data_IF_034715836595
#
_entry.id   IF_034715836595
#
_cell.length_a   1.000
_cell.length_b   1.000
_cell.length_c   1.000
_cell.angle_alpha   90.00
_cell.angle_beta   90.00
_cell.angle_gamma   90.00
#
_symmetry.space_group_name_H-M   'P 1'
#
loop_
_entity.id
_entity.type
_entity.pdbx_description
1 polymer ?
#
# COMPACT_ATOMS: atom_id res chain seq x y z
N UNK A 1 -18.35 -5.61 24.15
CA UNK A 1 -19.56 -4.93 23.17
C UNK A 1 -18.77 -4.66 21.79
N UNK A 2 -19.27 -5.70 21.12
CA UNK A 2 -18.17 -5.50 19.47
C UNK A 2 -18.39 -3.90 19.10
N UNK A 3 -17.56 -3.31 17.96
CA UNK A 3 -18.15 -2.22 17.37
C UNK A 3 -18.14 -2.85 16.03
N UNK A 4 -19.16 -1.83 15.93
CA UNK A 4 -19.56 -2.20 13.82
C UNK A 4 -18.49 -2.02 12.72
N UNK A 5 -18.62 -2.39 11.89
CA UNK A 5 -18.10 -1.48 10.98
C UNK A 5 -19.18 -1.01 10.21
N UNK A 6 -18.37 0.11 9.77
CA UNK A 6 -18.95 1.40 8.76
C UNK A 6 -19.56 0.55 7.49
N UNK A 7 -20.63 0.53 7.13
CA UNK A 7 -21.66 0.48 6.10
C UNK A 7 -21.82 1.85 5.38
N UNK A 8 -21.53 1.93 4.04
CA UNK A 8 -21.94 2.41 3.19
C UNK A 8 -23.41 2.60 2.94
N UNK A 9 -24.25 3.41 3.39
CA UNK A 9 -25.66 2.93 3.01
C UNK A 9 -26.23 4.15 2.36
N UNK A 10 -25.39 5.13 1.61
CA UNK A 10 -25.97 6.06 0.99
C UNK A 10 -26.58 7.21 1.83
N UNK A 11 -26.87 7.55 2.64
CA UNK A 11 -27.34 8.42 3.40
C UNK A 11 -26.29 9.51 3.80
N UNK A 12 -27.03 10.80 3.60
CA UNK A 12 -26.03 12.16 4.10
C UNK A 12 -25.45 11.45 5.53
N UNK A 13 -26.14 11.01 6.37
CA UNK A 13 -25.32 10.81 8.12
C UNK A 13 -23.99 9.54 7.75
N UNK A 14 -23.75 8.79 7.06
CA UNK A 14 -22.78 7.97 6.47
C UNK A 14 -21.75 8.89 6.10
N UNK A 15 -21.93 9.81 5.13
CA UNK A 15 -20.75 10.31 4.22
C UNK A 15 -20.82 11.46 5.10
N UNK A 16 -21.41 12.07 6.04
CA UNK A 16 -20.68 13.03 7.11
C UNK A 16 -19.40 11.90 8.30
N UNK A 17 -20.02 11.01 8.21
CA UNK A 17 -19.09 10.28 9.34
C UNK A 17 -17.98 9.71 8.81
N UNK A 18 -17.65 9.35 7.66
CA UNK A 18 -16.73 8.96 6.68
C UNK A 18 -15.58 10.32 6.72
N UNK A 19 -16.61 11.59 6.05
CA UNK A 19 -15.87 12.96 6.18
C UNK A 19 -15.17 13.17 7.62
N UNK A 20 -15.74 13.11 8.35
CA UNK A 20 -15.19 12.62 9.84
C UNK A 20 -14.24 12.08 10.34
N UNK A 21 -14.20 10.85 9.73
CA UNK A 21 -13.03 9.66 9.83
C UNK A 21 -11.97 10.24 9.14
N UNK A 22 -12.28 10.70 7.81
CA UNK A 22 -11.24 11.12 6.83
C UNK A 22 -10.65 12.16 7.37
N UNK A 23 -10.81 12.98 8.15
CA UNK A 23 -9.95 14.06 8.72
C UNK A 23 -9.01 13.40 9.94
N UNK A 24 -9.48 12.08 9.97
CA UNK A 24 -8.08 11.55 11.25
C UNK A 24 -6.65 11.86 11.51
N UNK A 25 -5.95 12.11 12.41
CA UNK A 25 -4.62 12.04 12.49
C UNK A 25 -4.05 10.96 12.88
N UNK A 26 -2.74 10.99 12.96
CA UNK A 26 -2.03 10.05 13.51
C UNK A 26 -2.52 10.22 15.31
N UNK A 27 -3.13 11.02 15.47
CA UNK A 27 -3.25 11.32 17.19
C UNK A 27 -4.24 10.15 17.55
N UNK A 28 -5.51 10.58 16.77
CA UNK A 28 -6.73 9.45 16.79
C UNK A 28 -6.73 7.94 16.64
N UNK A 29 -5.58 7.28 15.95
CA UNK A 29 -4.97 6.64 15.16
C UNK A 29 -4.57 5.44 16.51
N UNK A 30 -3.90 6.32 17.66
CA UNK A 30 -3.64 5.87 19.03
C UNK A 30 -2.10 5.31 18.87
N UNK A 31 -1.55 4.17 19.95
CA UNK A 31 -0.07 3.93 20.07
C UNK A 31 0.32 2.96 19.13
N UNK A 32 1.22 2.67 18.28
CA UNK A 32 1.70 2.10 17.41
C UNK A 32 1.73 0.88 17.77
N UNK A 33 1.36 -0.23 17.53
CA UNK A 33 1.78 -1.86 18.15
C UNK A 33 2.72 -2.04 17.41
N UNK A 34 2.24 -2.33 16.03
CA UNK A 34 3.64 -3.01 15.40
C UNK A 34 3.73 -2.31 14.18
N UNK A 35 5.06 -2.18 13.09
CA UNK A 35 5.65 -1.41 12.55
C UNK A 35 6.37 -2.30 11.30
N UNK A 36 5.99 -2.20 10.29
CA UNK A 36 6.40 -3.27 9.02
C UNK A 36 6.96 -2.47 7.36
N UNK A 37 8.26 -2.85 7.56
CA UNK A 37 8.70 -2.00 6.41
C UNK A 37 8.75 -3.18 4.88
N UNK A 38 8.64 -2.50 3.82
CA UNK A 38 8.90 -3.23 2.47
C UNK A 38 10.18 -3.81 2.35
N UNK A 39 10.05 -4.77 1.79
CA UNK A 39 11.27 -5.97 1.33
C UNK A 39 12.24 -4.24 0.72
N UNK A 40 13.37 -4.29 1.17
CA UNK A 40 14.62 -3.42 -0.19
C UNK A 40 14.37 -3.73 -1.24
N UNK A 41 14.77 -2.74 -2.22
CA UNK A 41 14.44 -3.15 -3.74
C UNK A 41 15.89 -3.66 -4.08
N UNK A 42 16.28 -4.58 -3.49
CA UNK A 42 17.72 -4.94 -4.02
C UNK A 42 17.70 -5.29 -5.49
N UNK A 43 16.52 -6.01 -5.95
CA UNK A 43 16.45 -6.65 -7.41
C UNK A 43 16.62 -5.55 -7.91
N UNK A 44 15.73 -4.19 -8.21
CA UNK A 44 16.47 -3.15 -8.68
C UNK A 44 17.81 -2.38 -8.31
N UNK A 45 17.72 -1.97 -7.17
CA UNK A 45 19.56 -1.34 -6.72
C UNK A 45 20.35 -2.37 -7.01
N UNK A 46 20.61 -3.61 -6.75
CA UNK A 46 21.73 -4.21 -7.05
C UNK A 46 22.11 -4.47 -8.71
N UNK A 47 21.53 -4.86 -9.64
CA UNK A 47 22.26 -4.56 -10.63
C UNK A 47 22.51 -2.97 -11.11
N UNK A 48 21.76 -2.13 -10.72
CA UNK A 48 22.17 -0.71 -11.06
C UNK A 48 23.55 -0.71 -10.38
N UNK A 49 23.85 -1.04 -9.03
CA UNK A 49 24.86 -0.66 -8.40
C UNK A 49 26.10 -1.43 -9.47
N UNK A 50 25.85 -2.93 -9.86
CA UNK A 50 26.96 -3.25 -10.76
C UNK A 50 27.23 -2.61 -11.69
N UNK A 51 26.12 -2.20 -12.42
CA UNK A 51 26.14 -1.60 -14.11
C UNK A 51 27.16 -0.70 -13.44
N UNK A 52 26.98 0.51 -12.33
CA UNK A 52 28.29 1.33 -12.02
C UNK A 52 28.99 1.14 -11.31
N UNK A 53 29.06 0.09 -11.18
CA UNK A 53 31.09 -0.61 -10.93
C UNK A 53 31.50 -0.94 -12.05
N UNK A 54 30.90 -1.57 -12.86
CA UNK A 54 31.34 -2.42 -14.44
C UNK A 54 32.00 -1.05 -14.78
N UNK A 55 31.04 -0.10 -15.30
CA UNK A 55 31.19 1.36 -15.86
C UNK A 55 32.61 2.11 -15.21
N UNK A 56 32.82 1.92 -13.68
CA UNK A 56 33.74 2.96 -12.87
C UNK A 56 34.81 1.67 -13.54
N UNK A 57 34.89 0.85 -13.45
CA UNK A 57 36.43 -0.44 -13.50
C UNK A 57 36.72 0.03 -15.38
N UNK A 58 35.73 -0.03 -16.12
CA UNK A 58 35.81 0.51 -17.69
C UNK A 58 36.62 1.74 -17.82
N UNK A 59 36.41 2.81 -16.91
CA UNK A 59 37.03 4.06 -16.95
C UNK A 59 37.85 3.99 -17.28
N UNK A 60 38.73 3.40 -16.15
CA UNK A 60 40.23 3.51 -15.24
C UNK A 60 41.07 3.77 -16.71
N UNK A 61 41.18 2.13 -17.42
CA UNK A 61 42.42 2.45 -18.34
C UNK A 61 41.68 3.13 -19.73
N UNK A 62 40.84 3.96 -19.61
CA UNK A 62 40.67 4.80 -20.81
C UNK A 62 41.60 6.00 -20.43
N UNK A 63 41.15 6.73 -19.30
CA UNK A 63 41.77 8.00 -18.91
C UNK A 63 42.11 7.94 -17.72
N UNK A 64 43.04 7.48 -17.41
CA UNK A 64 43.59 7.35 -15.33
C UNK A 64 43.42 9.01 -14.83
N UNK A 65 43.56 10.16 -15.60
CA UNK A 65 43.44 11.35 -15.18
C UNK A 65 42.71 12.41 -14.83
N UNK A 66 41.13 11.23 -15.61
CA UNK A 66 39.96 12.54 -15.26
C UNK A 66 38.88 10.85 -14.31
N UNK A 67 39.61 9.97 -14.40
CA UNK A 67 39.42 8.79 -13.06
C UNK A 67 38.45 9.39 -12.31
N UNK A 68 38.89 10.17 -11.59
CA UNK A 68 38.55 10.87 -9.62
C UNK A 68 36.90 11.37 -10.24
N UNK A 69 36.93 12.69 -11.06
CA UNK A 69 35.74 13.19 -11.91
C UNK A 69 34.61 11.68 -12.06
N UNK A 70 34.91 10.99 -13.20
CA UNK A 70 34.10 10.13 -13.63
C UNK A 70 33.68 9.00 -12.06
N UNK A 71 34.67 8.77 -11.27
CA UNK A 71 34.39 7.97 -10.38
C UNK A 71 33.36 8.84 -9.43
N UNK A 72 33.36 10.05 -9.25
CA UNK A 72 32.53 10.67 -8.28
C UNK A 72 31.15 10.72 -9.28
N UNK A 73 31.21 11.10 -10.40
CA UNK A 73 29.80 10.94 -10.95
C UNK A 73 29.14 9.94 -10.84
N UNK A 74 29.81 8.60 -11.49
CA UNK A 74 29.19 7.23 -11.15
C UNK A 74 28.79 7.06 -10.08
N UNK A 75 29.25 7.15 -8.51
CA UNK A 75 29.33 7.13 -7.67
C UNK A 75 27.74 8.17 -7.05
N UNK A 76 27.73 9.35 -7.60
CA UNK A 76 26.57 10.53 -7.32
C UNK A 76 25.20 9.37 -8.03
N UNK A 77 25.33 9.11 -9.36
CA UNK A 77 24.35 8.36 -10.34
C UNK A 77 24.13 7.53 -9.70
N UNK A 78 24.90 6.11 -9.70
CA UNK A 78 24.43 5.04 -9.00
C UNK A 78 24.37 4.62 -8.03
N UNK A 79 25.15 4.90 -7.19
CA UNK A 79 24.70 4.96 -5.45
C UNK A 79 23.99 6.09 -4.53
N UNK A 80 23.95 7.75 -5.22
CA UNK A 80 23.00 7.90 -5.24
C UNK A 80 21.61 7.60 -5.48
N UNK A 81 21.46 7.47 -6.90
CA UNK A 81 20.10 7.19 -6.86
C UNK A 81 19.33 5.81 -6.06
N UNK A 82 20.31 4.85 -5.85
CA UNK A 82 20.26 3.47 -5.49
C UNK A 82 20.27 3.95 -3.74
N UNK A 83 20.57 4.67 -2.78
CA UNK A 83 20.40 5.47 -1.55
C UNK A 83 18.97 6.11 -1.88
N UNK A 84 18.49 6.71 -2.47
CA UNK A 84 17.34 7.53 -2.73
C UNK A 84 16.70 6.62 -2.74
N UNK A 85 16.43 5.75 -3.56
CA UNK A 85 14.91 4.56 -3.64
C UNK A 85 14.90 3.83 -2.34
N UNK A 86 15.98 3.50 -1.78
CA UNK A 86 16.23 2.99 -0.42
C UNK A 86 15.25 3.57 0.50
N UNK A 87 16.28 4.84 0.94
CA UNK A 87 15.24 5.99 2.09
C UNK A 87 13.78 6.00 1.25
N UNK A 88 13.51 6.16 0.25
CA UNK A 88 12.10 6.28 -0.47
C UNK A 88 11.46 5.06 0.03
N UNK A 89 11.68 3.47 -0.39
CA UNK A 89 11.08 2.86 0.26
C UNK A 89 11.02 2.67 2.07
N UNK A 90 12.32 2.86 2.70
CA UNK A 90 12.14 2.95 4.12
C UNK A 90 10.77 3.98 4.38
N UNK A 91 10.30 4.68 3.48
CA UNK A 91 9.52 5.91 4.17
C UNK A 91 8.07 5.11 4.20
N UNK A 92 7.90 4.34 2.94
CA UNK A 92 6.47 3.69 2.79
C UNK A 92 6.29 1.93 3.68
N UNK A 93 6.16 2.51 4.81
CA UNK A 93 6.23 1.88 5.86
C UNK A 93 4.29 1.50 6.39
N UNK A 94 4.35 0.45 6.91
CA UNK A 94 2.90 0.21 7.12
C UNK A 94 3.04 -0.23 9.22
N UNK A 95 1.99 0.90 9.42
CA UNK A 95 1.96 0.48 11.01
C UNK A 95 0.79 0.64 11.19
N UNK A 96 0.61 -0.53 12.41
CA UNK A 96 -0.60 -0.89 13.19
C UNK A 96 -0.58 -0.22 13.87
N UNK A 97 -1.84 0.65 14.52
CA UNK A 97 -1.76 1.17 15.51
C UNK A 97 -3.18 1.05 15.69
N UNK A 98 -3.73 1.58 17.59
CA UNK A 98 -4.25 1.07 18.09
C UNK A 98 -5.89 0.89 17.92
N UNK A 99 -6.06 1.82 16.53
CA UNK A 99 -7.50 2.43 16.61
C UNK A 99 -7.39 2.08 14.92
N UNK A 100 -6.41 2.49 14.16
CA UNK A 100 -6.43 2.54 12.46
C UNK A 100 -4.68 1.87 11.95
N UNK A 101 -4.90 1.73 10.71
CA UNK A 101 -3.49 1.70 9.59
C UNK A 101 -2.75 2.88 9.45
N UNK A 102 -1.77 2.92 9.75
CA UNK A 102 -1.42 4.08 8.80
C UNK A 102 -0.21 3.64 8.04
N UNK A 103 -0.37 3.93 6.22
CA UNK A 103 0.21 3.69 5.37
C UNK A 103 0.96 5.11 4.84
N UNK A 104 2.02 4.71 4.23
CA UNK A 104 3.27 5.16 3.28
C UNK A 104 3.76 5.93 3.78
N UNK A 105 4.43 6.88 2.65
CA UNK A 105 5.05 7.88 3.29
C UNK A 105 4.69 9.42 4.28
N UNK A 106 3.68 9.23 3.64
CA UNK A 106 2.52 10.39 4.76
C UNK A 106 1.61 9.98 5.35
N UNK A 107 1.88 8.67 6.12
CA UNK A 107 1.15 8.14 6.98
C UNK A 107 -0.31 8.66 7.38
N UNK A 108 -0.90 8.45 5.93
CA UNK A 108 -2.44 8.33 5.58
C UNK A 108 -3.16 7.19 6.83
N UNK A 109 -4.42 7.91 7.64
CA UNK A 109 -4.69 7.16 8.63
C UNK A 109 -6.09 6.61 7.78
N UNK A 110 -6.06 5.06 7.91
CA UNK A 110 -6.87 4.14 7.99
C UNK A 110 -7.80 3.63 9.05
N UNK A 111 -8.99 4.19 8.87
CA UNK A 111 -9.27 4.00 10.77
C UNK A 111 -9.80 2.70 10.39
N UNK A 112 -9.90 1.60 11.78
CA UNK A 112 -10.65 -0.19 11.71
C UNK A 112 -11.99 0.00 11.00
N UNK A 113 -12.51 0.85 11.40
CA UNK A 113 -14.09 0.69 11.23
C UNK A 113 -14.60 0.77 10.00
N UNK A 114 -13.08 1.51 9.01
CA UNK A 114 -13.44 1.03 7.48
C UNK A 114 -12.96 0.44 6.85
N UNK A 115 -12.35 -0.96 7.44
CA UNK A 115 -11.57 -1.84 6.98
C UNK A 115 -12.27 -3.01 7.10
N UNK A 116 -13.12 -3.89 6.10
CA UNK A 116 -14.21 -5.35 6.03
C UNK A 116 -13.19 -6.44 6.06
N UNK A 117 -12.76 -7.16 7.25
CA UNK A 117 -11.87 -8.22 7.80
C UNK A 117 -12.38 -9.20 6.85
N UNK A 118 -13.87 -9.46 6.10
CA UNK A 118 -14.12 -10.26 5.34
C UNK A 118 -13.32 -9.98 3.88
N UNK A 119 -13.34 -8.93 3.78
CA UNK A 119 -12.53 -8.47 2.17
C UNK A 119 -10.77 -8.04 2.18
N UNK A 120 -10.46 -8.81 3.11
CA UNK A 120 -8.62 -8.65 3.14
C UNK A 120 -8.70 -9.82 2.27
N UNK A 121 -7.51 -9.73 1.47
CA UNK A 121 -6.66 -10.37 1.14
C UNK A 121 -5.13 -10.77 0.68
N UNK A 122 -4.78 -11.23 0.24
CA UNK A 122 -2.76 -11.29 -0.25
C UNK A 122 -3.06 -11.84 -2.01
N UNK A 123 -1.95 -10.68 -2.29
CA UNK A 123 -1.77 -10.45 -3.94
C UNK A 123 -0.36 -11.35 -3.41
N UNK A 124 -0.17 -12.52 -5.10
CA UNK A 124 1.21 -12.74 -5.05
C UNK A 124 2.05 -12.19 -5.63
N UNK A 125 1.20 -10.69 -6.17
CA UNK A 125 2.11 -9.73 -7.13
C UNK A 125 1.89 -8.89 -7.06
N UNK A 126 2.52 -8.01 -6.50
CA UNK A 126 2.66 -6.54 -5.95
C UNK A 126 2.53 -5.41 -7.59
N UNK A 127 3.54 -6.10 -8.36
CA UNK A 127 3.92 -4.86 -9.50
C UNK A 127 2.34 -4.82 -10.26
N UNK A 128 1.64 -5.71 -10.08
CA UNK A 128 0.34 -5.93 -11.20
C UNK A 128 -0.82 -5.00 -10.89
N UNK A 129 -0.83 -4.71 -9.22
CA UNK A 129 -1.59 -4.27 -8.63
C UNK A 129 -2.09 -2.74 -8.57
N UNK A 130 -0.76 -2.39 -9.10
CA UNK A 130 -0.95 -0.44 -9.53
C UNK A 130 -1.54 -0.67 -10.90
N UNK A 131 -2.21 -1.34 -11.52
CA UNK A 131 -2.84 -1.73 -13.02
C UNK A 131 -4.31 -1.77 -12.68
N UNK A 132 -4.59 -2.46 -11.46
CA UNK A 132 -5.92 -2.90 -11.01
C UNK A 132 -6.46 -2.24 -10.31
N UNK A 133 -5.94 -1.00 -9.35
CA UNK A 133 -6.77 -0.29 -8.42
C UNK A 133 -6.85 0.81 -8.70
N UNK A 134 -7.67 1.43 -8.25
CA UNK A 134 -8.70 2.68 -9.32
C UNK A 134 -7.95 4.13 -8.74
N UNK A 135 -7.56 4.11 -7.16
CA UNK A 135 -6.95 5.62 -6.48
C UNK A 135 -5.40 5.59 -6.34
N UNK A 136 -5.48 6.74 -6.26
CA UNK A 136 -3.72 7.47 -5.92
C UNK A 136 -3.40 6.62 -4.66
N UNK A 137 -4.03 6.11 -3.51
CA UNK A 137 -3.92 5.93 -2.36
C UNK A 137 -2.33 4.79 -2.02
N UNK A 138 -1.44 5.55 -2.17
CA UNK A 138 0.53 5.21 -2.42
C UNK A 138 0.16 3.25 -2.48
N UNK A 139 1.31 3.60 -3.85
CA UNK A 139 1.71 2.49 -4.55
C UNK A 139 2.92 2.05 -3.56
N UNK A 140 2.55 0.82 -2.72
CA UNK A 140 3.91 -0.03 -1.99
C UNK A 140 5.12 0.15 -2.74
N UNK A 141 6.23 0.33 -2.40
CA UNK A 141 7.51 -0.19 -3.09
C UNK A 141 7.99 -1.68 -2.73
N UNK A 142 7.12 -2.42 -2.57
CA UNK A 142 7.29 -3.74 -2.67
C UNK A 142 7.43 -3.86 -4.36
N UNK A 143 8.36 -3.87 -5.15
CA UNK A 143 8.46 -4.06 -6.29
C UNK A 143 7.84 -5.54 -6.83
N UNK A 144 8.46 -6.26 -6.07
CA UNK A 144 7.72 -7.51 -6.14
C UNK A 144 7.48 -8.15 -5.02
N UNK A 145 6.92 -9.42 -4.96
CA UNK A 145 6.95 -10.85 -4.07
C UNK A 145 5.46 -10.18 -3.78
N UNK A 146 4.45 -11.13 -2.56
CA UNK A 146 3.52 -10.84 -1.84
C UNK A 146 2.75 -9.54 -1.07
N UNK A 147 1.81 -9.57 -0.95
CA UNK A 147 1.34 -8.68 -0.43
C UNK A 147 -0.27 -8.21 -0.10
N UNK A 148 -0.30 -8.43 1.59
CA UNK A 148 -1.56 -8.11 2.19
C UNK A 148 -2.30 -6.90 1.66
N UNK A 149 -3.58 -6.79 0.99
CA UNK A 149 -4.46 -6.06 0.67
C UNK A 149 -5.80 -6.35 0.98
N UNK A 150 -6.49 -4.55 1.56
CA UNK A 150 -7.19 -4.14 2.17
C UNK A 150 -8.51 -3.12 1.81
N UNK A 151 -9.12 -2.86 1.61
CA UNK A 151 -10.49 -2.35 1.46
C UNK A 151 -10.92 -1.27 2.41
N UNK A 152 -10.50 0.03 2.16
CA UNK A 152 -10.12 1.19 2.76
C UNK A 152 -10.71 2.28 2.77
N UNK A 153 -11.31 3.68 4.13
CA UNK A 153 -11.59 4.71 3.32
C UNK A 153 -10.26 5.90 2.73
N UNK A 154 -10.79 6.20 1.64
CA UNK A 154 -9.75 6.90 0.71
C UNK A 154 -9.52 8.58 1.55
N UNK A 155 -8.50 8.82 2.49
CA UNK A 155 -8.31 10.45 3.02
C UNK A 155 -8.84 11.14 2.03
N UNK A 156 -8.23 11.07 0.75
CA UNK A 156 -7.81 11.83 -0.35
C UNK A 156 -8.93 11.47 -1.87
N UNK A 157 -10.51 11.59 -1.67
CA UNK A 157 -11.18 10.81 -2.76
C UNK A 157 -10.81 11.63 -3.95
N UNK A 158 -10.58 12.55 -3.96
CA UNK A 158 -10.36 13.74 -5.00
C UNK A 158 -8.68 13.28 -5.67
N UNK A 159 -7.63 12.81 -5.26
CA UNK A 159 -6.69 12.13 -5.83
C UNK A 159 -6.36 11.58 -7.06
N UNK A 160 -6.68 11.58 -8.22
CA UNK A 160 -6.82 10.80 -9.13
C UNK A 160 -5.13 10.42 -9.92
N UNK A 161 -5.37 9.21 -10.12
CA UNK A 161 -4.13 8.34 -10.47
C UNK A 161 -3.61 8.99 -11.80
N UNK A 162 -2.79 9.43 -11.80
CA UNK A 162 -2.59 10.10 -13.33
C UNK A 162 -2.84 8.87 -14.94
N UNK A 163 -2.42 7.70 -14.23
CA UNK A 163 -2.29 6.08 -14.57
C UNK A 163 -3.68 5.82 -15.01
N UNK A 164 -4.62 6.15 -14.35
CA UNK A 164 -5.96 5.03 -14.58
C UNK A 164 -6.90 6.19 -15.74
N UNK A 165 -7.74 5.58 -16.02
CA UNK A 165 -9.14 6.18 -16.61
C UNK A 165 -9.85 6.79 -15.15
N UNK A 166 -10.44 8.10 -15.67
CA UNK A 166 -11.15 8.36 -14.42
C UNK A 166 -11.97 7.54 -14.02
N UNK A 167 -12.48 7.14 -12.88
CA UNK A 167 -13.55 6.43 -12.81
C UNK A 167 -14.50 7.20 -12.93
N UNK A 168 -15.90 6.85 -13.68
CA UNK A 168 -16.76 7.72 -13.64
C UNK A 168 -17.95 7.32 -12.63
N UNK A 169 -17.58 7.10 -11.52
CA UNK A 169 -17.99 6.94 -10.28
C UNK A 169 -17.34 6.60 -9.07
N UNK A 170 -17.30 7.85 -8.33
CA UNK A 170 -16.72 7.92 -6.92
C UNK A 170 -17.16 7.24 -5.45
N UNK A 171 -15.89 6.64 -5.19
CA UNK A 171 -16.06 5.64 -3.99
C UNK A 171 -14.99 6.21 -3.28
N UNK A 172 -15.46 6.63 -1.51
CA UNK A 172 -15.02 6.59 -0.64
C UNK A 172 -13.80 5.90 -0.32
N UNK A 173 -13.66 4.89 -0.88
CA UNK A 173 -13.25 3.46 -0.25
C UNK A 173 -11.83 2.99 -1.48
N UNK A 174 -10.53 2.76 -1.41
CA UNK A 174 -10.16 2.21 -1.80
C UNK A 174 -9.09 0.91 -1.65
N UNK A 175 -8.57 0.17 -2.65
CA UNK A 175 -7.26 -0.90 -2.11
C UNK A 175 -6.13 -0.37 -2.01
N UNK A 176 -6.06 -0.51 -0.09
CA UNK A 176 -4.23 -0.47 0.02
C UNK A 176 -3.76 -1.52 0.27
N UNK A 177 -2.60 -1.66 -0.41
CA UNK A 177 -1.45 -2.59 -0.58
C UNK A 177 -0.63 -2.28 1.08
N UNK A 178 -0.27 -3.20 2.24
CA UNK A 178 0.68 -3.43 2.92
C UNK A 178 2.28 -3.57 2.68
N UNK A 179 2.83 -2.97 3.52
CA UNK A 179 4.11 -2.98 3.85
C UNK A 179 4.37 -3.92 4.37
N UNK A 180 5.50 -4.91 4.26
CA UNK A 180 5.99 -6.01 4.99
C UNK A 180 5.61 -7.80 4.61
N UNK A 181 5.77 -8.38 5.20
CA UNK A 181 5.68 -9.96 4.94
C UNK A 181 4.07 -10.21 5.41
N UNK A 182 3.27 -10.72 4.64
CA UNK A 182 1.84 -10.45 4.54
C UNK A 182 0.99 -11.15 5.51
N UNK A 183 1.65 -12.68 6.05
CA UNK A 183 1.21 -13.31 7.26
C UNK A 183 1.88 -12.19 8.42
N UNK A 184 2.58 -11.66 9.01
CA UNK A 184 2.82 -11.07 9.83
C UNK A 184 1.99 -9.83 10.05
N UNK A 185 2.30 -9.12 9.14
CA UNK A 185 1.26 -8.03 8.76
C UNK A 185 -0.54 -8.11 9.23
N UNK A 186 -0.69 -9.04 8.47
CA UNK A 186 -2.03 -9.79 8.80
C UNK A 186 -2.51 -10.01 10.55
N UNK A 187 -1.12 -11.05 10.74
CA UNK A 187 -1.84 -11.17 12.24
C UNK A 187 -1.87 -10.37 13.21
N UNK A 188 -0.86 -9.17 12.70
CA UNK A 188 -1.32 -7.64 13.88
C UNK A 188 -2.20 -7.09 13.40
N UNK A 189 -2.34 -6.95 12.40
CA UNK A 189 -3.85 -6.42 12.11
C UNK A 189 -4.89 -6.85 12.59
N UNK A 190 -5.26 -8.25 12.93
CA UNK A 190 -6.23 -8.87 13.69
C UNK A 190 -6.35 -8.53 14.98
N UNK A 191 -4.85 -8.90 15.27
CA UNK A 191 -4.74 -8.70 17.32
C UNK A 191 -5.05 -7.10 17.32
N UNK A 192 -4.98 -6.41 16.77
CA UNK A 192 -4.97 -4.90 17.16
C UNK A 192 -6.61 -4.27 16.68
N UNK A 193 -7.46 -5.15 15.59
CA UNK A 193 -8.65 -4.94 15.41
C UNK A 193 -9.62 -5.53 16.52
N UNK A 194 -9.02 -6.68 16.83
CA UNK A 194 -10.09 -7.88 17.83
C UNK A 194 -9.82 -6.48 19.58
N UNK A 195 -8.44 -6.25 19.57
CA UNK A 195 -8.02 -5.72 21.24
C UNK A 195 -9.24 -4.06 20.77
N UNK A 196 -9.70 -3.71 19.68
CA UNK A 196 -10.19 -2.38 19.55
C UNK A 196 -11.71 -3.15 19.29
N UNK A 197 -12.03 -4.09 19.62
CA UNK A 197 -13.45 -4.58 19.71
C UNK A 197 -14.42 -5.04 18.08
N UNK A 198 -13.62 -4.97 16.91
CA UNK A 198 -13.72 -5.30 16.13
C UNK A 198 -14.25 -6.82 15.93
N UNK A 199 -15.17 -7.53 15.04
CA UNK A 199 -15.30 -8.55 14.87
C UNK A 199 -14.09 -9.22 13.83
N UNK A 200 -13.19 -9.24 13.96
CA UNK A 200 -11.40 -9.19 12.93
C UNK A 200 -11.20 -11.14 13.05
N UNK A 201 -11.66 -11.86 14.28
CA UNK A 201 -11.05 -13.18 14.56
C UNK A 201 -10.99 -13.86 13.39
N UNK A 202 -10.02 -14.75 13.38
CA UNK A 202 -9.57 -15.56 12.03
C UNK A 202 -9.27 -14.62 10.48
N UNK A 203 -9.71 -13.12 10.51
CA UNK A 203 -8.71 -12.37 9.66
C UNK A 203 -8.03 -12.73 8.61
N UNK A 204 -6.82 -13.35 9.51
CA UNK A 204 -5.11 -13.75 8.73
C UNK A 204 -5.94 -15.08 8.57
N UNK A 205 -5.97 -15.84 8.26
CA UNK A 205 -6.46 -17.15 8.35
C UNK A 205 -7.51 -17.21 6.67
N UNK A 206 -8.59 -16.41 6.69
CA UNK A 206 -9.22 -15.94 5.96
C UNK A 206 -9.10 -15.53 4.55
N UNK A 207 -7.53 -14.15 5.46
CA UNK A 207 -7.16 -13.69 3.54
C UNK A 207 -5.93 -14.51 3.12
N UNK A 208 -5.25 -15.03 3.72
CA UNK A 208 -4.30 -16.36 3.25
C UNK A 208 -5.23 -16.81 2.51
N UNK A 209 -6.27 -17.53 3.15
CA UNK A 209 -7.02 -18.79 1.82
C UNK A 209 -7.43 -18.11 0.44
N UNK A 210 -7.54 -16.51 0.80
CA UNK A 210 -7.96 -15.31 -0.20
C UNK A 210 -6.69 -14.95 -1.29
N UNK A 211 -5.71 -15.59 -1.37
CA UNK A 211 -4.28 -15.29 -2.18
C UNK A 211 -5.21 -15.26 -3.66
N UNK A 212 -4.54 -14.45 -4.04
CA UNK A 212 -5.01 -14.31 -5.82
C UNK A 212 -3.93 -13.75 -6.13
N UNK A 213 -3.62 -13.82 -7.78
CA UNK A 213 -2.85 -13.33 -8.54
C UNK A 213 -3.11 -12.52 -9.87
N UNK A 214 -3.06 -11.35 -9.25
CA UNK A 214 -3.38 -10.12 -10.64
C UNK A 214 -2.78 -10.03 -11.65
N UNK A 215 -3.60 -10.09 -12.81
CA UNK A 215 -3.36 -10.34 -14.07
C UNK A 215 -2.54 -9.25 -14.25
N UNK A 216 -1.33 -9.60 -15.65
CA UNK A 216 -0.56 -8.77 -16.44
C UNK A 216 -1.07 -7.58 -17.08
N UNK A 217 -2.27 -7.97 -17.63
CA UNK A 217 -3.02 -6.90 -18.18
C UNK A 217 -3.72 -6.11 -17.49
N UNK A 218 -4.44 -4.68 -17.66
CA UNK A 218 -5.20 -4.26 -17.15
C UNK A 218 -6.81 -4.81 -17.27
N UNK A 219 -7.60 -4.52 -16.45
CA UNK A 219 -9.12 -5.37 -16.05
C UNK A 219 -9.83 -4.94 -16.98
N UNK A 220 -10.40 -5.54 -17.74
CA UNK A 220 -11.56 -4.97 -18.25
C UNK A 220 -12.38 -3.80 -17.59
N UNK A 221 -13.08 -2.75 -17.83
CA UNK A 221 -13.52 -1.75 -17.46
C UNK A 221 -15.36 -2.71 -16.30
N UNK A 222 -15.49 -2.94 -17.05
CA UNK A 222 -16.80 -4.07 -16.43
C UNK A 222 -16.37 -5.38 -14.96
N UNK A 223 -15.02 -5.24 -14.94
CA UNK A 223 -14.36 -6.68 -13.76
C UNK A 223 -14.16 -4.87 -12.66
N UNK A 224 -13.99 -3.39 -13.06
CA UNK A 224 -13.77 -3.02 -11.84
C UNK A 224 -15.09 -2.19 -11.47
N UNK A 225 -16.19 -2.57 -12.15
CA UNK A 225 -17.47 -2.41 -11.64
C UNK A 225 -17.83 -3.27 -10.57
N UNK A 226 -17.45 -4.68 -11.18
CA UNK A 226 -17.73 -6.03 -10.09
C UNK A 226 -16.87 -6.06 -8.69
N UNK A 227 -15.70 -4.78 -8.81
CA UNK A 227 -14.95 -4.63 -7.68
C UNK A 227 -16.51 -3.72 -6.66
N UNK A 228 -16.73 -3.00 -6.86
CA UNK A 228 -17.75 -2.56 -5.84
C UNK A 228 -18.86 -3.49 -5.20
N UNK A 229 -18.73 -4.71 -5.47
CA UNK A 229 -18.81 -5.59 -5.13
C UNK A 229 -18.05 -6.57 -3.78
N UNK A 230 -17.03 -5.55 -3.71
CA UNK A 230 -15.95 -5.71 -2.52
C UNK A 230 -15.58 -4.31 -2.12
N UNK A 231 -16.61 -3.37 -1.76
CA UNK A 231 -17.04 -1.99 -0.83
C UNK A 231 -17.74 -2.79 0.42
N UNK A 232 -17.52 -2.26 1.43
CA UNK A 232 -18.79 -2.57 2.45
C UNK A 232 -19.98 -2.57 1.85
N UNK A 233 -21.23 -3.75 2.36
CA UNK A 233 -22.21 -3.57 1.34
C UNK A 233 -23.02 -2.58 1.48
N UNK A 234 -24.05 -1.61 0.02
CA UNK A 234 -24.74 -0.70 0.27
C UNK A 234 -25.86 -2.16 0.59
N UNK A 235 -26.69 -1.53 1.37
CA UNK A 235 -28.18 -2.43 1.68
C UNK A 235 -28.61 -2.19 -0.20
N UNK A 236 -29.14 -3.80 0.11
CA UNK A 236 -30.45 -3.87 -1.01
C UNK A 236 -31.84 -3.78 -0.57
N UNK A 237 -32.00 -2.10 -1.36
CA UNK A 237 -33.26 -2.24 -1.19
C UNK A 237 -34.22 -2.97 -1.27
#
# INVERSE_FOLDING_TARGET
MSRALLQDDGSGRIHAELAALARWSRQDAGEVTATFAPNPPWILTLPWLVLGLVLLVAAFPVNPQFFPVAAAIILVIFGGTALAAWLWARSQKTRVARHALLVGARRQVIPFATIDPARVAVSTRVRYLGRHFHSGGIRILQSQGATAIINGLNPDPGATSPHLPPSTVPSPFCEWGLAGEPAEVLAALEAAMVADGYPAHGLAQRAQSRTFTPPKAHPAQDLLLQRRALDPPLPQV
#
